data_IF_420592949427
#
_entry.id   IF_420592949427
#
_cell.length_a   1.000
_cell.length_b   1.000
_cell.length_c   1.000
_cell.angle_alpha   90.00
_cell.angle_beta   90.00
_cell.angle_gamma   90.00
#
_symmetry.space_group_name_H-M   'P 1'
#
loop_
_entity.id
_entity.type
_entity.pdbx_description
1 polymer ?
#
# COMPACT_ATOMS: atom_id res chain seq x y z
N UNK A 1 -19.62 14.17 -6.55
CA UNK A 1 -19.64 12.83 -6.62
C UNK A 1 -20.89 12.31 -7.58
N UNK A 2 -20.59 12.71 -8.75
CA UNK A 2 -22.09 12.62 -9.85
C UNK A 2 -21.14 10.85 -10.18
N UNK A 3 -22.05 9.47 -10.84
CA UNK A 3 -22.00 8.04 -11.10
C UNK A 3 -22.12 8.45 -12.49
N UNK A 4 -21.88 7.16 -13.26
CA UNK A 4 -22.35 6.08 -14.04
C UNK A 4 -22.61 4.90 -13.52
N UNK A 5 -23.81 3.99 -13.94
CA UNK A 5 -24.14 2.84 -13.65
C UNK A 5 -23.73 1.81 -14.94
N UNK A 6 -23.20 1.01 -15.25
CA UNK A 6 -23.28 -0.25 -16.23
C UNK A 6 -22.75 -1.52 -15.73
N UNK A 7 -23.10 -2.26 -16.62
CA UNK A 7 -23.05 -3.83 -16.59
C UNK A 7 -21.52 -4.33 -16.32
N UNK A 8 -21.21 -4.54 -15.57
CA UNK A 8 -19.53 -5.67 -15.65
C UNK A 8 -19.42 -6.06 -17.34
N UNK A 9 -20.02 -6.99 -17.40
CA UNK A 9 -20.05 -7.79 -18.73
C UNK A 9 -19.98 -6.85 -20.17
N UNK A 10 -20.17 -5.27 -19.58
CA UNK A 10 -19.87 -4.83 -21.20
C UNK A 10 -18.30 -4.28 -21.05
N UNK A 11 -17.24 -4.71 -20.09
CA UNK A 11 -16.23 -4.13 -19.69
C UNK A 11 -15.09 -4.93 -20.59
N UNK A 12 -14.85 -4.83 -21.94
CA UNK A 12 -13.93 -4.60 -23.30
C UNK A 12 -12.69 -6.37 -22.77
N UNK A 13 -11.87 -5.74 -21.28
CA UNK A 13 -11.21 -6.29 -20.45
C UNK A 13 -11.42 -7.50 -19.41
N UNK A 14 -12.62 -7.78 -19.24
CA UNK A 14 -13.44 -8.29 -18.22
C UNK A 14 -12.46 -10.03 -17.78
N UNK A 15 -12.26 -10.43 -16.93
CA UNK A 15 -11.78 -11.64 -16.84
C UNK A 15 -12.95 -12.57 -17.20
N UNK A 16 -11.90 -13.98 -17.66
CA UNK A 16 -13.47 -15.03 -18.78
C UNK A 16 -13.33 -15.38 -17.09
N UNK A 17 -13.05 -15.63 -16.04
CA UNK A 17 -13.44 -16.00 -14.22
C UNK A 17 -13.70 -15.16 -13.66
N UNK A 18 -14.33 -14.01 -13.73
CA UNK A 18 -14.97 -12.82 -13.30
C UNK A 18 -16.39 -13.93 -12.16
N UNK A 19 -16.93 -14.39 -12.88
CA UNK A 19 -18.40 -15.37 -12.49
C UNK A 19 -17.93 -16.78 -11.77
N UNK A 20 -16.35 -17.46 -12.54
CA UNK A 20 -16.12 -18.29 -11.41
C UNK A 20 -16.09 -18.86 -10.37
N UNK A 21 -17.20 -19.41 -9.24
CA UNK A 21 -17.30 -19.94 -8.54
C UNK A 21 -16.15 -20.44 -7.30
N UNK A 22 -15.28 -20.91 -8.28
CA UNK A 22 -14.31 -21.33 -7.13
C UNK A 22 -13.49 -20.34 -7.07
N UNK A 23 -13.51 -18.83 -7.81
CA UNK A 23 -12.99 -17.74 -7.13
C UNK A 23 -11.49 -17.69 -8.00
N UNK A 24 -10.43 -16.26 -8.15
CA UNK A 24 -9.03 -16.78 -8.45
C UNK A 24 -8.35 -16.65 -7.46
N UNK A 25 -7.07 -17.79 -7.80
CA UNK A 25 -6.12 -17.36 -6.42
C UNK A 25 -5.14 -16.04 -6.45
N UNK A 26 -5.00 -15.62 -5.52
CA UNK A 26 -4.15 -14.16 -5.25
C UNK A 26 -3.67 -14.72 -4.83
N UNK A 27 -1.76 -14.39 -5.52
CA UNK A 27 -0.97 -13.98 -4.98
C UNK A 27 0.02 -13.24 -4.74
N UNK A 28 -0.98 -12.00 -4.35
CA UNK A 28 -0.70 -10.35 -4.02
C UNK A 28 -1.67 -10.07 -4.03
N UNK A 29 -1.16 -9.11 -2.35
CA UNK A 29 -2.37 -7.64 -2.46
C UNK A 29 -1.46 -6.31 -2.15
N UNK A 30 -2.64 -5.42 -2.54
CA UNK A 30 -2.07 -4.30 -2.85
C UNK A 30 -2.25 -3.32 -2.24
N UNK A 31 -1.70 -2.56 -1.16
CA UNK A 31 -2.30 -1.37 -0.61
C UNK A 31 -1.92 -0.10 -1.37
N UNK A 32 -2.78 0.87 -1.23
CA UNK A 32 -2.48 2.08 -1.64
C UNK A 32 -3.49 3.19 -0.87
N UNK A 33 -2.73 4.46 -0.70
CA UNK A 33 -3.42 5.45 -0.38
C UNK A 33 -2.67 7.02 -0.67
N UNK A 34 -3.29 8.34 -1.17
CA UNK A 34 -2.74 9.34 -1.96
C UNK A 34 -2.03 10.03 -0.37
N UNK A 35 -0.83 10.27 -1.08
CA UNK A 35 0.20 10.37 -0.08
C UNK A 35 1.44 11.80 -0.82
N UNK A 36 1.15 13.11 -0.33
CA UNK A 36 1.85 13.54 -1.34
C UNK A 36 3.80 13.56 -0.64
N UNK A 37 3.59 13.25 0.17
CA UNK A 37 5.00 12.95 0.55
C UNK A 37 5.31 11.79 1.78
N UNK A 38 6.50 11.13 2.04
CA UNK A 38 7.24 10.43 2.67
C UNK A 38 7.07 9.05 2.08
N UNK A 39 5.82 8.81 1.38
CA UNK A 39 5.63 7.61 1.13
C UNK A 39 6.05 7.25 -0.13
N UNK A 40 7.27 5.96 -0.57
CA UNK A 40 7.58 5.77 -1.94
C UNK A 40 6.66 5.53 -2.78
N UNK A 41 6.81 5.14 -4.38
CA UNK A 41 6.33 4.85 -5.42
C UNK A 41 5.49 2.91 -4.90
N UNK A 42 6.54 2.30 -4.93
CA UNK A 42 5.94 1.26 -4.29
C UNK A 42 7.11 0.53 -3.39
N UNK A 43 6.84 -0.49 -2.45
CA UNK A 43 7.65 -1.17 -1.49
C UNK A 43 6.64 -2.25 -0.64
N UNK A 44 7.62 -3.81 -0.84
CA UNK A 44 6.71 -5.04 -0.93
C UNK A 44 7.24 -4.86 1.12
N UNK A 45 6.13 -5.62 1.53
CA UNK A 45 6.46 -5.96 2.72
C UNK A 45 7.67 -7.30 2.91
N UNK A 46 7.79 -7.12 4.53
CA UNK A 46 9.02 -8.33 5.00
C UNK A 46 8.51 -9.83 5.16
N UNK A 47 7.29 -9.48 5.43
CA UNK A 47 6.49 -10.86 5.92
C UNK A 47 4.93 -10.58 6.13
N UNK A 48 3.70 -11.49 6.44
CA UNK A 48 2.80 -11.24 6.42
C UNK A 48 2.17 -10.31 7.29
N UNK A 49 2.95 -10.23 8.93
CA UNK A 49 2.52 -9.28 10.24
C UNK A 49 2.99 -7.94 9.47
N UNK A 50 4.12 -7.55 8.77
CA UNK A 50 4.19 -6.52 8.57
C UNK A 50 3.66 -6.07 7.63
N UNK A 51 2.82 -6.72 6.52
CA UNK A 51 2.12 -6.65 5.25
C UNK A 51 1.09 -6.36 5.99
N UNK A 52 0.21 -6.74 7.29
CA UNK A 52 -1.01 -6.83 8.02
C UNK A 52 -1.08 -4.91 8.51
N UNK A 53 0.61 -4.78 9.54
CA UNK A 53 0.80 -3.53 9.65
C UNK A 53 0.68 -2.33 8.64
N UNK A 54 1.48 -2.15 8.00
CA UNK A 54 1.29 -1.56 6.46
C UNK A 54 -0.31 -1.61 6.17
N UNK A 55 -1.28 -2.39 6.02
CA UNK A 55 -2.63 -2.38 5.98
C UNK A 55 -3.39 -1.75 6.65
N UNK A 56 -3.23 -1.79 7.80
CA UNK A 56 -3.77 -1.47 9.43
C UNK A 56 -3.42 0.42 9.06
N UNK A 57 -1.92 0.61 8.68
CA UNK A 57 -1.43 1.82 9.01
C UNK A 57 -1.90 2.53 7.52
N UNK A 58 -2.51 2.08 6.50
CA UNK A 58 -2.80 2.81 5.51
C UNK A 58 -3.36 4.39 5.41
N UNK A 59 -2.46 5.56 5.10
CA UNK A 59 -2.82 7.11 5.26
C UNK A 59 -3.69 7.17 3.76
N UNK A 60 -4.71 7.86 4.11
CA UNK A 60 -4.50 8.89 2.63
C UNK A 60 -5.03 10.03 2.88
N UNK A 61 -4.57 11.53 1.91
CA UNK A 61 -5.18 12.41 2.26
C UNK A 61 -6.82 12.54 1.83
N UNK A 62 -7.74 13.20 2.38
CA UNK A 62 -9.02 13.60 2.19
C UNK A 62 -9.63 14.16 1.05
N UNK A 63 -9.91 13.44 0.01
CA UNK A 63 -10.50 13.85 -1.18
C UNK A 63 -11.58 14.83 -0.92
N UNK A 64 -12.39 15.65 -2.07
CA UNK A 64 -13.17 16.07 -2.19
C UNK A 64 -14.75 15.36 -2.18
N UNK A 65 -14.27 13.93 -1.81
CA UNK A 65 -15.78 13.03 -2.08
C UNK A 65 -15.89 12.91 -0.37
N UNK A 66 -15.01 13.24 0.69
CA UNK A 66 -15.01 12.78 2.55
C UNK A 66 -14.93 13.76 2.66
N UNK A 67 -16.38 14.37 3.09
CA UNK A 67 -16.33 15.56 3.37
C UNK A 67 -15.26 16.78 4.71
N UNK A 68 -14.19 16.38 5.29
CA UNK A 68 -13.36 17.01 5.64
C UNK A 68 -12.31 17.83 5.25
N UNK A 69 -11.60 18.25 6.24
CA UNK A 69 -10.16 19.65 6.00
C UNK A 69 -9.35 18.90 4.85
N UNK A 70 -9.12 19.56 3.50
CA UNK A 70 -8.02 19.47 2.04
C UNK A 70 -6.87 19.46 3.22
N UNK A 71 -6.37 18.53 2.52
CA UNK A 71 -4.64 18.26 3.45
C UNK A 71 -4.35 17.37 4.32
N UNK A 72 -5.40 17.32 5.16
CA UNK A 72 -5.61 15.94 6.39
C UNK A 72 -5.25 15.16 6.14
N UNK A 73 -4.22 13.92 6.63
CA UNK A 73 -3.92 12.75 5.95
C UNK A 73 -4.71 11.88 6.88
N UNK A 74 -5.80 11.60 6.81
CA UNK A 74 -7.09 10.11 7.44
C UNK A 74 -5.70 8.64 7.51
N UNK A 75 -6.46 8.22 8.49
CA UNK A 75 -5.86 6.66 8.29
C UNK A 75 -7.37 5.71 7.97
N UNK A 76 -7.23 5.20 6.89
CA UNK A 76 -8.10 4.31 6.33
C UNK A 76 -7.53 2.95 6.48
N UNK A 77 -7.53 2.12 7.57
CA UNK A 77 -7.38 1.11 7.83
C UNK A 77 -7.79 -0.03 6.46
N UNK A 78 -7.09 -0.53 5.84
CA UNK A 78 -7.57 -1.52 4.67
C UNK A 78 -8.18 -0.91 3.68
N UNK A 79 -8.38 0.57 3.40
CA UNK A 79 -9.57 1.00 3.07
C UNK A 79 -10.55 0.28 3.46
N UNK A 80 -10.92 -0.15 4.62
CA UNK A 80 -12.16 -0.49 5.41
C UNK A 80 -12.48 0.32 6.52
N UNK A 81 -12.56 1.59 6.52
CA UNK A 81 -12.59 2.33 8.04
C UNK A 81 -14.43 2.47 7.75
N UNK A 82 -15.07 3.09 6.65
CA UNK A 82 -16.24 3.15 6.89
C UNK A 82 -17.19 2.11 6.51
N UNK A 83 -16.52 0.57 6.26
CA UNK A 83 -16.97 -0.60 5.79
C UNK A 83 -16.79 -1.75 6.50
N UNK A 84 -16.15 -1.64 8.09
CA UNK A 84 -15.85 -2.66 8.47
C UNK A 84 -17.35 -3.01 9.63
N UNK A 85 -17.77 -3.98 9.48
CA UNK A 85 -19.04 -4.26 9.97
C UNK A 85 -18.60 -5.02 11.81
N UNK A 86 -17.85 -4.96 12.18
CA UNK A 86 -17.66 -5.31 13.78
C UNK A 86 -16.01 -4.63 14.24
N UNK A 87 -15.88 -4.73 15.45
CA UNK A 87 -14.46 -4.38 15.52
C UNK A 87 -13.29 -4.53 15.30
N UNK A 88 -12.53 -3.13 14.72
CA UNK A 88 -11.39 -2.75 14.22
C UNK A 88 -10.11 -3.75 14.78
N UNK A 89 -10.06 -3.85 15.93
CA UNK A 89 -9.04 -4.69 16.35
C UNK A 89 -8.91 -6.02 16.14
N UNK A 90 -9.87 -6.62 16.04
CA UNK A 90 -10.70 -7.62 15.80
C UNK A 90 -10.24 -8.15 14.34
N UNK A 91 -10.95 -6.96 13.53
CA UNK A 91 -10.16 -7.04 12.15
C UNK A 91 -8.91 -7.28 11.90
N UNK A 92 -8.18 -6.77 12.78
CA UNK A 92 -6.77 -6.78 12.23
C UNK A 92 -6.28 -8.16 12.83
N UNK A 93 -6.66 -8.51 14.06
CA UNK A 93 -6.43 -10.11 14.77
C UNK A 93 -6.96 -10.95 14.11
N UNK A 94 -7.95 -10.85 13.14
CA UNK A 94 -8.56 -12.03 11.82
C UNK A 94 -7.53 -11.51 10.87
N UNK A 95 -6.81 -11.04 10.43
CA UNK A 95 -5.97 -10.54 9.46
C UNK A 95 -4.52 -11.73 9.33
N UNK A 96 -3.92 -11.53 11.17
CA UNK A 96 -2.77 -11.19 11.80
C UNK A 96 -3.24 -13.27 11.63
N UNK A 97 -4.45 -13.96 12.20
CA UNK A 97 -4.92 -15.46 12.22
C UNK A 97 -4.50 -15.98 10.95
N UNK A 98 -4.98 -15.33 9.57
CA UNK A 98 -5.14 -15.99 8.48
C UNK A 98 -4.34 -15.85 7.74
N UNK A 99 -3.26 -15.36 8.01
CA UNK A 99 -1.16 -15.77 7.60
C UNK A 99 -1.07 -17.25 8.42
N UNK A 100 -1.56 -17.76 9.55
CA UNK A 100 -0.90 -18.94 9.98
C UNK A 100 -2.12 -19.89 9.67
N UNK A 101 -2.78 -19.70 8.50
CA UNK A 101 -3.45 -20.56 8.26
C UNK A 101 -3.78 -21.06 7.22
N UNK A 102 -3.24 -20.13 5.66
CA UNK A 102 -3.33 -19.87 4.33
C UNK A 102 -2.00 -20.75 4.08
N UNK A 103 -2.13 -22.24 3.32
CA UNK A 103 -0.68 -22.52 2.98
C UNK A 103 -0.26 -21.67 2.06
N UNK A 104 -0.30 -21.19 1.14
CA UNK A 104 0.25 -20.26 0.01
C UNK A 104 0.09 -18.39 0.46
N UNK A 105 0.91 -18.22 1.05
CA UNK A 105 0.44 -16.37 1.90
C UNK A 105 0.77 -15.70 0.71
N UNK A 106 -0.46 -14.97 0.29
CA UNK A 106 -0.26 -13.89 -0.82
C UNK A 106 0.98 -12.99 -0.31
N UNK A 107 1.70 -12.15 -1.11
CA UNK A 107 2.66 -11.48 -0.81
C UNK A 107 2.23 -9.87 -1.03
N UNK A 108 2.28 -9.16 -0.02
CA UNK A 108 1.58 -7.96 0.44
C UNK A 108 2.89 -6.44 0.59
N UNK A 109 2.58 -6.02 -0.68
CA UNK A 109 2.77 -4.25 -1.37
C UNK A 109 2.04 -3.30 -0.75
N UNK A 110 2.85 -2.24 -0.90
CA UNK A 110 2.36 -0.67 -0.68
C UNK A 110 2.38 0.14 -1.98
N UNK A 111 1.52 0.68 -2.76
CA UNK A 111 1.98 2.03 -3.80
C UNK A 111 1.34 3.11 -3.31
N UNK A 112 2.38 4.13 -3.96
CA UNK A 112 1.77 5.36 -3.93
C UNK A 112 2.07 6.33 -5.47
N UNK A 113 0.75 6.28 -6.01
CA UNK A 113 0.86 6.98 -7.61
C UNK A 113 1.30 9.00 -7.32
N UNK A 114 1.08 9.30 -5.84
CA UNK A 114 0.98 10.19 -5.77
C UNK A 114 1.47 11.49 -5.34
N UNK A 115 2.91 10.85 -5.08
CA UNK A 115 3.93 12.00 -4.27
C UNK A 115 4.15 12.65 -5.15
N UNK A 116 4.57 13.66 -4.87
CA UNK A 116 4.80 15.26 -5.09
C UNK A 116 6.67 15.66 -4.77
N UNK A 117 6.58 16.24 -6.12
CA UNK A 117 7.75 17.03 -5.75
C UNK A 117 8.04 18.58 -5.18
N UNK A 118 8.78 19.35 -4.99
CA UNK A 118 8.75 20.42 -4.01
C UNK A 118 8.03 21.81 -4.99
N UNK A 119 7.56 21.46 -6.09
CA UNK A 119 7.41 22.32 -6.60
C UNK A 119 5.75 21.79 -6.84
N UNK A 120 5.04 20.89 -6.22
CA UNK A 120 3.78 20.00 -6.31
C UNK A 120 3.08 19.52 -7.19
N UNK A 121 4.07 19.11 -8.15
CA UNK A 121 3.95 18.44 -9.34
C UNK A 121 4.14 16.71 -8.83
N UNK A 122 3.28 16.21 -9.25
CA UNK A 122 3.29 14.83 -9.06
C UNK A 122 4.40 13.84 -9.96
N UNK A 123 5.33 13.49 -9.30
CA UNK A 123 6.44 12.98 -9.66
C UNK A 123 6.30 11.84 -11.04
N UNK A 124 5.32 10.85 -10.37
CA UNK A 124 5.21 9.88 -11.29
C UNK A 124 3.63 10.18 -12.35
N UNK A 125 4.00 9.67 -13.55
CA UNK A 125 2.91 9.85 -14.30
C UNK A 125 1.19 9.35 -14.02
N UNK A 126 1.47 8.01 -13.41
CA UNK A 126 0.19 7.40 -13.39
C UNK A 126 -0.07 7.10 -14.13
N UNK A 127 -1.43 6.41 -14.04
CA UNK A 127 -2.45 5.51 -15.43
C UNK A 127 -1.37 4.29 -15.37
N UNK A 128 -1.72 4.26 -16.80
CA UNK A 128 -1.17 3.30 -17.41
C UNK A 128 0.21 3.05 -16.91
N UNK A 129 1.17 3.92 -17.23
CA UNK A 129 2.37 3.38 -16.51
C UNK A 129 2.44 2.81 -15.37
N UNK A 130 1.75 2.94 -14.51
CA UNK A 130 1.45 2.08 -13.34
C UNK A 130 1.68 0.43 -13.48
N UNK A 131 1.42 -0.09 -14.83
CA UNK A 131 1.62 -1.46 -15.67
C UNK A 131 3.22 -1.62 -15.48
N UNK A 132 4.10 -0.76 -15.49
CA UNK A 132 5.84 -0.91 -15.08
C UNK A 132 6.26 -1.35 -13.76
N UNK A 133 5.13 -0.68 -12.67
CA UNK A 133 5.11 -1.05 -10.94
C UNK A 133 4.45 -2.15 -10.97
N UNK A 134 3.45 -2.59 -11.73
CA UNK A 134 2.72 -3.83 -11.24
C UNK A 134 3.50 -4.80 -12.04
N UNK A 135 4.32 -4.95 -13.18
CA UNK A 135 5.06 -5.99 -13.93
C UNK A 135 5.59 -6.23 -12.67
N UNK A 136 6.54 -5.54 -12.05
CA UNK A 136 7.60 -5.77 -11.19
C UNK A 136 6.79 -6.59 -9.48
N UNK A 137 5.78 -6.37 -9.53
CA UNK A 137 5.57 -6.57 -8.44
C UNK A 137 4.77 -8.44 -8.76
N UNK A 138 4.48 -8.35 -10.38
CA UNK A 138 4.40 -9.68 -10.92
C UNK A 138 5.60 -10.87 -10.77
N UNK A 139 6.28 -9.96 -11.41
CA UNK A 139 7.53 -10.54 -11.17
C UNK A 139 8.03 -11.17 -9.95
N UNK A 140 8.09 -10.36 -9.04
CA UNK A 140 8.44 -10.68 -7.49
C UNK A 140 7.42 -11.98 -7.05
N UNK A 141 5.87 -11.80 -6.96
CA UNK A 141 5.41 -12.89 -6.62
C UNK A 141 5.57 -14.65 -7.41
N UNK A 142 5.42 -14.24 -8.79
CA UNK A 142 6.14 -15.44 -9.64
C UNK A 142 7.34 -15.68 -9.28
N UNK A 143 8.56 -14.86 -9.72
CA UNK A 143 10.11 -15.33 -9.74
C UNK A 143 10.65 -15.14 -8.68
N UNK A 144 10.25 -13.68 -7.86
CA UNK A 144 11.38 -13.47 -6.68
C UNK A 144 12.11 -12.25 -7.59
N UNK A 145 11.32 -11.78 -8.17
CA UNK A 145 12.67 -10.77 -9.10
C UNK A 145 13.85 -9.72 -8.09
N UNK A 146 14.62 -9.22 -8.40
CA UNK A 146 15.71 -8.35 -7.79
C UNK A 146 15.07 -7.35 -6.65
N UNK A 147 15.00 -7.51 -5.19
CA UNK A 147 14.55 -6.00 -4.59
C UNK A 147 15.98 -5.97 -3.95
N UNK A 148 16.20 -4.38 -3.04
CA UNK A 148 16.76 -3.90 -2.15
C UNK A 148 16.27 -4.14 -0.76
N UNK A 149 16.59 -3.71 0.36
CA UNK A 149 16.08 -3.96 1.17
C UNK A 149 16.14 -2.82 1.93
N UNK A 150 14.96 -1.96 2.78
CA UNK A 150 14.78 -0.64 3.10
C UNK A 150 14.39 -0.81 4.73
N UNK A 151 14.36 0.28 5.01
CA UNK A 151 13.94 0.44 7.04
C UNK A 151 12.28 -0.26 6.57
N UNK A 152 11.73 -0.15 5.49
CA UNK A 152 10.05 -0.21 4.99
C UNK A 152 9.51 -1.10 4.43
N UNK A 153 10.67 -2.23 4.08
CA UNK A 153 10.19 -3.53 3.15
C UNK A 153 11.52 -3.50 1.84
N UNK A 154 10.99 -4.55 0.96
CA UNK A 154 11.81 -4.51 0.10
C UNK A 154 11.06 -3.81 -1.32
N UNK A 155 12.30 -2.83 -2.35
CA UNK A 155 12.04 -1.68 -3.20
C UNK A 155 12.52 -2.27 -4.55
N UNK A 156 12.13 -2.01 -5.46
CA UNK A 156 12.67 -1.95 -6.72
C UNK A 156 13.96 -1.41 -6.56
N UNK A 157 14.99 -1.58 -7.68
CA UNK A 157 15.91 -0.48 -8.16
C UNK A 157 15.73 -0.33 -9.35
N UNK A 158 16.11 0.58 -9.87
CA UNK A 158 15.85 1.68 -11.40
C UNK A 158 15.95 0.80 -12.04
N UNK A 159 17.17 -0.36 -12.42
CA UNK A 159 17.37 -1.54 -12.92
C UNK A 159 16.04 -2.33 -13.61
N UNK A 160 15.47 -2.75 -12.25
CA UNK A 160 14.20 -3.52 -12.39
C UNK A 160 13.03 -3.53 -12.67
N UNK A 161 13.01 -1.68 -13.37
CA UNK A 161 11.85 -1.10 -14.09
C UNK A 161 11.80 -1.04 -15.88
N UNK A 162 10.67 -1.35 -16.23
CA UNK A 162 11.29 -1.26 -17.83
C UNK A 162 10.81 0.34 -18.00
N UNK A 163 11.78 0.86 -18.75
CA UNK A 163 11.72 2.02 -18.80
C UNK A 163 11.63 2.25 -20.54
N UNK A 164 11.53 1.51 -21.19
CA UNK A 164 11.08 1.41 -22.76
C UNK A 164 9.81 2.39 -22.99
N UNK A 165 9.93 3.43 -23.87
CA UNK A 165 8.91 4.44 -24.61
C UNK A 165 8.84 5.74 -22.99
N UNK A 166 9.20 5.52 -22.06
CA UNK A 166 9.15 6.77 -21.39
C UNK A 166 10.53 7.34 -20.89
N UNK A 167 10.78 8.57 -20.74
CA UNK A 167 11.50 8.99 -20.43
C UNK A 167 11.34 9.48 -18.82
N UNK A 168 11.95 8.57 -17.90
CA UNK A 168 11.94 9.28 -16.90
C UNK A 168 13.60 8.77 -16.20
N UNK A 169 13.83 9.72 -15.98
CA UNK A 169 15.81 10.20 -15.01
C UNK A 169 15.77 9.79 -13.97
N UNK A 170 16.52 9.19 -13.85
CA UNK A 170 17.19 8.32 -12.35
C UNK A 170 16.73 9.24 -11.27
N UNK A 171 17.25 10.10 -11.76
CA UNK A 171 16.90 11.61 -10.50
C UNK A 171 15.96 11.46 -9.71
N UNK A 172 14.97 11.46 -10.93
CA UNK A 172 13.09 11.73 -10.55
C UNK A 172 13.10 10.52 -10.13
N UNK A 173 13.48 8.78 -10.78
CA UNK A 173 13.26 7.60 -9.64
C UNK A 173 13.52 7.58 -8.09
N UNK A 174 15.07 8.60 -8.22
CA UNK A 174 15.79 8.37 -6.63
C UNK A 174 14.81 9.09 -5.54
N UNK A 175 14.24 9.99 -6.07
CA UNK A 175 13.30 11.30 -5.29
C UNK A 175 11.79 10.23 -5.34
N UNK A 176 11.28 9.92 -6.05
CA UNK A 176 9.80 9.24 -5.90
C UNK A 176 9.74 7.94 -4.92
N UNK A 177 11.26 7.40 -5.05
CA UNK A 177 11.86 6.32 -4.40
C UNK A 177 12.33 6.47 -2.60
N UNK A 178 12.26 7.61 -2.80
CA UNK A 178 12.99 8.37 -1.47
C UNK A 178 12.55 7.60 0.09
N UNK A 179 13.35 7.14 0.85
CA UNK A 179 12.41 6.56 2.17
C UNK A 179 13.58 7.67 3.07
N UNK A 180 13.01 8.73 3.63
CA UNK A 180 13.26 9.78 5.08
C UNK A 180 13.41 9.31 6.31
N UNK A 181 14.12 8.54 6.64
CA UNK A 181 14.29 7.70 8.20
C UNK A 181 13.82 8.41 9.17
N UNK A 182 13.57 9.93 9.32
CA UNK A 182 12.94 11.19 10.28
C UNK A 182 11.68 11.06 9.63
N UNK A 183 10.99 11.41 8.45
CA UNK A 183 9.67 11.46 8.18
C UNK A 183 9.07 9.99 8.74
N UNK A 184 9.75 9.12 8.55
CA UNK A 184 9.14 7.72 8.79
C UNK A 184 8.84 7.36 10.09
N UNK A 185 10.15 8.31 11.46
CA UNK A 185 10.06 8.47 12.39
C UNK A 185 8.79 8.60 12.96
N UNK A 186 8.69 10.45 12.26
CA UNK A 186 7.33 10.74 12.28
C UNK A 186 6.20 10.30 12.12
N UNK A 187 5.79 9.69 11.17
CA UNK A 187 4.79 9.04 10.62
C UNK A 187 4.06 7.71 12.14
N UNK A 188 5.21 6.88 12.85
CA UNK A 188 4.78 6.20 13.50
C UNK A 188 3.79 7.01 14.81
N UNK A 189 4.50 8.56 15.19
CA UNK A 189 3.62 8.71 15.99
C UNK A 189 2.05 9.17 15.45
N UNK A 190 1.36 9.13 14.37
CA UNK A 190 0.24 8.92 13.87
C UNK A 190 -0.38 7.73 14.00
N UNK A 191 0.76 7.07 14.10
CA UNK A 191 0.00 5.60 13.87
C UNK A 191 -0.29 5.21 15.77
N UNK A 192 0.57 5.59 16.45
CA UNK A 192 -0.08 6.42 17.90
C UNK A 192 -1.83 6.42 17.98
N UNK A 193 -1.76 7.32 17.60
CA UNK A 193 -3.53 7.96 17.77
C UNK A 193 -4.46 6.77 17.35
N UNK A 194 -3.70 5.84 16.31
CA UNK A 194 -4.62 4.47 15.79
C UNK A 194 -4.96 3.78 16.99
N UNK A 195 -3.62 4.15 17.27
CA UNK A 195 -3.00 3.00 18.99
C UNK A 195 -4.00 2.63 20.04
N UNK A 196 -3.91 4.15 20.12
CA UNK A 196 -4.88 4.71 21.28
C UNK A 196 -6.63 4.80 20.98
N UNK A 197 -6.70 4.94 19.53
CA UNK A 197 -8.21 4.74 19.52
C UNK A 197 -8.70 3.08 19.43
N UNK A 198 -8.13 2.07 19.64
CA UNK A 198 -8.12 0.99 19.10
C UNK A 198 -7.89 0.33 20.97
N UNK A 199 -7.24 1.03 21.44
CA UNK A 199 -7.58 0.50 22.97
C UNK A 199 -6.75 -0.76 23.65
N UNK A 200 -7.89 -1.59 24.23
CA UNK A 200 -7.47 -3.20 24.98
C UNK A 200 -7.74 -4.43 23.33
N UNK A 201 -8.31 -3.56 22.16
CA UNK A 201 -8.16 -4.16 21.32
C UNK A 201 -7.32 -4.34 20.59
N UNK A 202 -6.17 -3.89 20.20
CA UNK A 202 -5.15 -3.42 19.63
C UNK A 202 -4.48 -4.89 19.70
N UNK A 203 -3.78 -5.79 18.36
CA UNK A 203 -3.37 -6.78 18.57
C UNK A 203 -1.49 -6.31 19.04
N UNK A 204 -0.80 -7.39 20.17
CA UNK A 204 0.42 -6.46 20.59
C UNK A 204 1.42 -6.57 18.69
N UNK A 205 1.04 -7.51 17.93
CA UNK A 205 2.14 -7.95 17.12
C UNK A 205 2.12 -6.22 16.24
N UNK A 206 1.01 -5.18 16.64
CA UNK A 206 0.93 -4.26 15.91
C UNK A 206 2.30 -3.11 16.66
N UNK A 207 2.04 -3.57 18.10
CA UNK A 207 2.85 -2.63 18.61
C UNK A 207 4.70 -3.16 18.12
N UNK A 208 4.56 -4.27 18.07
CA UNK A 208 6.04 -4.96 18.26
C UNK A 208 6.25 -4.40 16.42
N UNK A 209 5.41 -4.35 15.49
CA UNK A 209 5.87 -4.12 13.77
C UNK A 209 6.11 -2.79 13.90
N UNK A 210 5.26 -1.68 15.12
CA UNK A 210 5.99 -0.31 15.51
C UNK A 210 7.38 -0.36 15.49
N UNK A 211 7.43 -0.41 16.75
CA UNK A 211 8.93 -0.57 17.59
C UNK A 211 10.10 -0.99 16.31
N UNK A 212 10.32 -2.15 15.67
CA UNK A 212 10.52 -2.48 14.59
C UNK A 212 10.90 -1.84 13.76
N UNK A 213 9.93 -0.73 12.69
CA UNK A 213 10.11 0.04 12.38
C UNK A 213 10.70 1.81 13.02
N UNK A 214 10.74 2.06 14.33
CA UNK A 214 11.49 2.97 14.83
C UNK A 214 12.69 2.17 15.00
N UNK A 215 13.25 1.00 15.07
CA UNK A 215 14.24 0.90 15.40
C UNK A 215 14.88 0.48 14.11
N UNK A 216 14.35 0.52 12.54
CA UNK A 216 14.82 0.25 11.92
C UNK A 216 15.17 1.51 10.96
N UNK A 217 14.71 2.53 11.45
CA UNK A 217 14.58 3.91 11.01
C UNK A 217 15.33 4.75 11.31
#
# INVERSE_FOLDING_TARGET
NARFTAPAAQCPTIDPAWEDPAGVPISGLIFGGRRETTIPLVYQAFNWSHGVYIGATVGSEMTAAAGGEIGKVRRDPFAMLPFTGYNMGDYFRHWLTMGKRIREVPRIFHVNWFRKDAEGKFIWPGFRENMRILKWIIERVRFGAPAMETPIGWVPRYEDIEWSGLDFPREKWDEVMAIDRGAWKLQTLQHEELFLALGAYLPKEMIFERELLISRC
#
